data_IF_469320465057
#
_entry.id   IF_469320465057
#
_cell.length_a   1.000
_cell.length_b   1.000
_cell.length_c   1.000
_cell.angle_alpha   90.00
_cell.angle_beta   90.00
_cell.angle_gamma   90.00
#
_symmetry.space_group_name_H-M   'P 1'
#
loop_
_entity.id
_entity.type
_entity.pdbx_description
1 polymer ?
#
# COMPACT_ATOMS: atom_id res chain seq x y z
N UNK A 1 1.02 -17.93 34.61
CA UNK A 1 2.90 -18.10 34.89
C UNK A 1 2.93 -16.43 35.05
N UNK A 2 3.83 -16.15 35.78
CA UNK A 2 4.35 -14.57 35.98
C UNK A 2 5.60 -14.45 35.61
N UNK A 3 5.49 -13.13 35.29
CA UNK A 3 7.19 -12.84 34.68
C UNK A 3 8.32 -13.47 35.24
N UNK A 4 8.33 -13.24 36.59
CA UNK A 4 10.23 -13.82 37.16
C UNK A 4 9.96 -14.84 37.00
N UNK A 5 8.97 -16.28 37.40
CA UNK A 5 9.01 -17.51 37.17
C UNK A 5 9.23 -17.73 35.36
N UNK A 6 9.19 -17.16 34.38
CA UNK A 6 9.78 -17.13 33.03
C UNK A 6 11.10 -16.70 32.91
N UNK A 7 11.34 -15.61 33.46
CA UNK A 7 12.64 -14.94 33.05
C UNK A 7 13.93 -16.09 34.05
N UNK A 8 13.65 -16.42 35.53
CA UNK A 8 14.29 -17.47 35.72
C UNK A 8 14.34 -18.61 34.85
N UNK A 9 13.36 -19.52 34.56
CA UNK A 9 13.34 -20.77 33.73
C UNK A 9 14.18 -20.62 32.47
N UNK A 10 13.80 -19.16 31.79
CA UNK A 10 14.45 -18.90 30.81
C UNK A 10 15.73 -18.32 30.97
N UNK A 11 16.28 -18.38 32.15
CA UNK A 11 17.82 -18.33 32.00
C UNK A 11 18.09 -19.35 32.85
N UNK A 12 17.67 -20.28 33.32
CA UNK A 12 17.79 -21.98 33.21
C UNK A 12 18.21 -22.72 31.95
N UNK A 13 17.91 -21.86 30.85
CA UNK A 13 18.24 -22.56 29.47
C UNK A 13 16.63 -23.35 28.99
N UNK A 14 15.69 -22.96 29.99
CA UNK A 14 14.34 -23.24 29.37
C UNK A 14 14.41 -22.45 28.04
N UNK A 15 13.45 -22.71 26.57
CA UNK A 15 13.03 -22.02 25.62
C UNK A 15 11.33 -22.75 25.39
N UNK A 16 10.83 -23.38 26.27
CA UNK A 16 9.53 -23.97 25.94
C UNK A 16 8.39 -23.33 26.67
N UNK A 17 7.91 -22.40 26.24
CA UNK A 17 6.58 -22.01 26.90
C UNK A 17 5.61 -22.42 26.09
N UNK A 18 5.16 -22.27 25.32
CA UNK A 18 3.87 -22.61 24.47
C UNK A 18 2.48 -22.75 25.70
N UNK A 19 1.67 -21.95 24.73
CA UNK A 19 0.55 -22.19 25.44
C UNK A 19 0.27 -21.19 27.16
N UNK A 20 1.58 -21.15 27.20
CA UNK A 20 1.15 -20.19 28.85
C UNK A 20 0.42 -19.10 28.92
N UNK A 21 0.09 -19.00 29.80
CA UNK A 21 -0.53 -17.97 30.61
C UNK A 21 0.42 -16.50 30.98
N UNK A 22 0.43 -15.57 30.15
CA UNK A 22 1.31 -14.26 30.87
C UNK A 22 0.71 -13.20 30.21
N UNK A 23 -0.98 -12.88 30.64
CA UNK A 23 -1.42 -12.20 31.07
C UNK A 23 -0.69 -10.60 31.62
N UNK A 24 -0.76 -9.43 31.20
CA UNK A 24 -0.64 -8.34 32.17
C UNK A 24 0.70 -8.63 32.74
N UNK A 25 1.64 -8.85 32.19
CA UNK A 25 2.44 -9.47 32.91
C UNK A 25 4.01 -8.68 32.35
N UNK A 26 4.74 -8.25 33.31
CA UNK A 26 5.86 -7.08 32.93
C UNK A 26 7.33 -7.83 32.07
N UNK A 27 7.38 -7.46 31.25
CA UNK A 27 8.24 -7.95 30.06
C UNK A 27 9.27 -6.96 29.41
N UNK A 28 9.03 -5.74 29.81
CA UNK A 28 9.79 -4.48 29.81
C UNK A 28 11.97 -5.09 29.83
N UNK A 29 11.40 -4.92 28.34
CA UNK A 29 13.43 -5.23 27.98
C UNK A 29 14.20 -6.22 28.13
N UNK A 30 13.26 -7.42 28.66
CA UNK A 30 13.34 -9.05 28.95
C UNK A 30 13.87 -9.48 27.22
N UNK A 31 14.92 -10.25 27.80
CA UNK A 31 15.66 -11.11 26.64
C UNK A 31 15.10 -12.17 26.29
N UNK A 32 14.59 -12.34 25.75
CA UNK A 32 14.16 -13.67 24.72
C UNK A 32 14.19 -14.08 23.84
N UNK A 33 15.24 -13.97 23.26
CA UNK A 33 15.77 -14.32 21.94
C UNK A 33 15.20 -15.89 21.94
N UNK A 34 14.49 -16.19 20.24
CA UNK A 34 14.50 -17.35 20.36
C UNK A 34 13.71 -18.69 21.10
N UNK A 35 12.88 -17.66 22.00
CA UNK A 35 12.05 -18.10 22.80
C UNK A 35 10.98 -18.82 22.10
N UNK A 36 10.47 -19.83 22.66
CA UNK A 36 8.94 -20.10 22.02
C UNK A 36 7.91 -20.33 22.88
N UNK A 37 7.06 -19.42 22.62
CA UNK A 37 5.61 -18.70 23.02
C UNK A 37 4.59 -19.56 22.12
N UNK A 38 4.60 -20.11 21.53
CA UNK A 38 3.23 -20.71 20.45
C UNK A 38 2.71 -20.30 21.39
N UNK A 39 1.26 -20.08 20.72
CA UNK A 39 -0.01 -19.87 21.07
C UNK A 39 -0.60 -19.61 22.61
N UNK A 40 1.25 -19.28 23.59
CA UNK A 40 0.85 -18.28 24.71
C UNK A 40 -0.21 -17.04 24.50
N UNK A 41 -0.84 -16.47 25.94
CA UNK A 41 -1.61 -15.69 25.91
C UNK A 41 -0.88 -14.75 26.72
N UNK A 42 -0.63 -13.40 25.77
CA UNK A 42 0.14 -11.98 26.43
C UNK A 42 -0.78 -10.74 26.43
N UNK A 43 -1.90 -11.37 26.78
CA UNK A 43 -2.84 -10.11 26.08
C UNK A 43 -2.51 -8.59 27.58
N UNK A 44 -2.45 -8.04 27.30
CA UNK A 44 -2.23 -6.36 28.06
C UNK A 44 -0.69 -6.54 28.52
N UNK A 45 -0.56 -7.58 28.32
CA UNK A 45 1.21 -7.50 28.39
C UNK A 45 2.32 -6.50 27.93
N UNK A 46 3.53 -6.08 29.14
CA UNK A 46 3.96 -5.01 28.52
C UNK A 46 5.69 -5.87 28.12
N UNK A 47 5.77 -5.50 26.91
CA UNK A 47 6.87 -6.25 25.86
C UNK A 47 7.75 -4.99 25.71
N UNK A 48 7.53 -4.00 25.99
CA UNK A 48 7.90 -2.61 25.43
C UNK A 48 10.07 -2.93 25.84
N UNK A 49 10.68 -2.78 24.27
CA UNK A 49 11.80 -2.98 24.28
C UNK A 49 12.31 -4.78 24.47
N UNK A 50 11.22 -4.90 24.83
CA UNK A 50 11.94 -6.78 24.81
C UNK A 50 12.82 -7.17 23.27
N UNK A 51 13.65 -7.96 23.80
CA UNK A 51 14.24 -9.10 22.67
C UNK A 51 13.47 -10.03 22.21
N UNK A 52 12.62 -9.96 21.31
CA UNK A 52 12.34 -11.29 20.58
C UNK A 52 12.94 -11.65 19.29
N UNK A 53 14.16 -11.57 18.68
CA UNK A 53 14.95 -11.73 17.70
C UNK A 53 14.68 -12.98 17.88
N UNK A 54 14.37 -13.94 16.50
CA UNK A 54 13.85 -14.99 16.02
C UNK A 54 12.85 -15.82 16.99
N UNK A 55 12.07 -15.43 17.91
CA UNK A 55 11.37 -15.90 18.38
C UNK A 55 10.13 -16.86 17.73
N UNK A 56 9.64 -17.72 18.66
CA UNK A 56 8.47 -18.68 18.10
C UNK A 56 7.28 -18.12 18.73
N UNK A 57 6.57 -17.35 17.55
CA UNK A 57 5.19 -16.75 18.10
C UNK A 57 3.90 -17.30 17.79
N UNK A 58 4.04 -18.48 17.03
CA UNK A 58 2.88 -18.68 16.16
C UNK A 58 1.92 -19.06 16.82
N UNK A 59 0.77 -18.05 16.61
CA UNK A 59 -0.81 -18.54 17.05
C UNK A 59 -0.78 -17.58 18.64
N UNK A 60 0.12 -16.85 18.82
CA UNK A 60 0.52 -15.90 20.24
C UNK A 60 -0.83 -14.68 20.07
N UNK A 61 -1.25 -14.73 21.17
CA UNK A 61 -2.13 -13.62 21.60
C UNK A 61 -1.76 -12.76 22.66
N UNK A 62 -1.06 -11.43 21.60
CA UNK A 62 -0.91 -10.19 21.84
C UNK A 62 -1.89 -8.97 21.87
N UNK A 63 -2.69 -8.94 21.99
CA UNK A 63 -3.90 -8.54 22.31
C UNK A 63 -3.88 -7.46 22.89
N UNK A 64 -3.76 -6.16 22.89
CA UNK A 64 -3.98 -5.10 23.45
C UNK A 64 -2.53 -5.13 24.62
N UNK A 65 -2.03 -5.84 23.99
CA UNK A 65 -0.28 -5.69 24.75
C UNK A 65 0.98 -4.30 24.19
N UNK A 66 1.73 -4.09 24.58
CA UNK A 66 2.97 -3.28 24.40
C UNK A 66 4.08 -3.70 23.79
N UNK A 67 4.45 -3.52 22.59
CA UNK A 67 6.08 -4.06 22.14
C UNK A 67 6.53 -3.06 21.63
N UNK A 68 6.35 -1.68 22.02
CA UNK A 68 6.85 -0.36 21.84
C UNK A 68 8.46 -0.61 21.84
N UNK A 69 9.18 -0.48 20.65
CA UNK A 69 10.65 -0.60 20.18
C UNK A 69 10.80 -1.88 20.88
N UNK A 70 10.19 -2.69 20.63
CA UNK A 70 10.13 -4.49 20.50
C UNK A 70 11.48 -4.79 19.53
N UNK A 71 12.20 -5.97 19.71
CA UNK A 71 13.12 -6.41 18.63
C UNK A 71 12.50 -7.63 18.33
N UNK A 72 11.69 -7.47 17.12
CA UNK A 72 11.32 -9.04 16.64
C UNK A 72 11.80 -9.81 15.53
N UNK A 73 12.90 -8.79 14.94
CA UNK A 73 13.41 -9.36 13.63
C UNK A 73 13.66 -10.88 13.59
N UNK A 74 13.07 -11.38 12.46
CA UNK A 74 12.84 -12.72 12.12
C UNK A 74 12.01 -13.46 12.98
N UNK A 75 11.25 -13.48 14.02
CA UNK A 75 10.28 -14.01 14.10
C UNK A 75 9.63 -14.11 13.44
N UNK A 76 8.84 -15.52 14.43
CA UNK A 76 7.56 -16.34 13.59
C UNK A 76 6.11 -16.23 14.76
N UNK A 77 5.22 -15.64 13.48
CA UNK A 77 3.75 -14.79 14.22
C UNK A 77 3.19 -15.40 13.15
N UNK A 78 3.22 -16.42 12.76
CA UNK A 78 2.12 -17.10 11.47
C UNK A 78 0.76 -17.24 12.88
N UNK A 79 -0.37 -16.64 12.27
CA UNK A 79 -1.80 -16.52 12.89
C UNK A 79 -1.60 -15.56 14.49
N UNK A 80 -0.87 -14.91 14.68
CA UNK A 80 -0.87 -13.98 15.93
C UNK A 80 -1.92 -13.74 16.26
N UNK A 81 -2.81 -12.95 16.83
CA UNK A 81 -3.67 -12.11 17.37
C UNK A 81 -2.51 -10.76 17.99
N UNK A 82 -2.23 -9.71 17.21
CA UNK A 82 -1.83 -8.74 17.78
C UNK A 82 -3.00 -7.17 17.78
N UNK A 83 -4.33 -7.78 17.97
CA UNK A 83 -5.39 -6.85 17.94
C UNK A 83 -5.07 -5.46 18.82
N UNK A 84 -5.12 -4.09 18.41
CA UNK A 84 -5.28 -3.09 18.77
C UNK A 84 -3.51 -2.93 20.07
N UNK A 85 -2.77 -3.89 19.45
CA UNK A 85 -1.48 -3.92 20.44
C UNK A 85 -0.42 -2.37 19.97
N UNK A 86 0.82 -1.89 20.62
CA UNK A 86 1.10 -1.11 20.10
C UNK A 86 2.42 -1.48 19.93
N UNK A 87 3.15 -1.49 18.53
CA UNK A 87 4.24 -2.12 18.13
C UNK A 87 4.79 -0.21 17.25
N UNK A 88 5.32 0.48 17.98
CA UNK A 88 5.66 2.41 17.45
C UNK A 88 7.06 2.00 17.60
N UNK A 89 7.71 2.23 16.53
CA UNK A 89 8.89 1.97 16.35
C UNK A 89 9.79 0.42 16.58
N UNK A 90 8.70 -0.14 16.47
CA UNK A 90 9.86 -1.52 16.43
C UNK A 90 10.15 -2.51 15.46
N UNK A 91 11.02 -3.00 15.60
CA UNK A 91 11.92 -3.44 14.55
C UNK A 91 11.35 -5.36 14.18
N UNK A 92 10.27 -5.16 13.47
CA UNK A 92 9.57 -6.63 13.06
C UNK A 92 10.40 -6.86 11.14
N UNK A 93 11.81 -6.52 11.28
CA UNK A 93 12.36 -6.86 9.46
C UNK A 93 12.32 -8.87 9.45
N UNK A 94 12.00 -8.78 8.52
CA UNK A 94 12.23 -10.32 7.78
C UNK A 94 10.85 -11.46 8.97
N UNK A 95 9.79 -10.57 9.71
CA UNK A 95 9.11 -11.28 10.50
C UNK A 95 8.18 -11.93 9.58
N UNK A 96 7.67 -13.21 9.77
CA UNK A 96 6.56 -13.98 9.23
C UNK A 96 5.18 -13.87 10.04
N UNK A 97 4.56 -13.31 9.64
CA UNK A 97 3.20 -12.71 9.62
C UNK A 97 2.05 -13.05 9.01
N UNK A 98 2.23 -14.48 8.30
CA UNK A 98 1.42 -15.01 7.36
C UNK A 98 0.30 -14.87 8.48
N UNK A 99 -1.13 -14.14 7.32
CA UNK A 99 -2.75 -14.27 8.43
C UNK A 99 -2.49 -14.51 10.10
N UNK A 100 -1.64 -13.32 10.55
CA UNK A 100 -1.93 -12.81 11.10
C UNK A 100 -3.04 -11.55 11.77
N UNK A 101 -3.61 -11.40 12.38
CA UNK A 101 -5.14 -10.03 12.95
C UNK A 101 -3.98 -9.51 13.39
N UNK A 102 -3.86 -8.05 12.63
CA UNK A 102 -2.88 -6.96 13.35
C UNK A 102 -4.42 -5.63 13.12
N UNK A 103 -5.44 -5.76 13.22
CA UNK A 103 -6.34 -5.01 13.44
C UNK A 103 -6.24 -4.04 14.58
N UNK A 104 -6.46 -2.70 14.03
CA UNK A 104 -6.35 -1.09 14.71
C UNK A 104 -5.13 -1.17 15.64
N UNK A 105 -3.99 -1.77 15.31
CA UNK A 105 -2.80 -1.82 15.95
C UNK A 105 -2.21 -1.00 15.70
N UNK A 106 -1.18 -0.55 16.26
CA UNK A 106 -0.43 1.01 16.13
C UNK A 106 1.06 0.25 16.09
N UNK A 107 2.00 0.55 14.68
CA UNK A 107 2.71 -0.05 13.99
C UNK A 107 3.68 1.27 13.53
N UNK A 108 3.37 2.76 13.81
CA UNK A 108 3.71 4.47 13.52
C UNK A 108 5.41 3.67 13.53
N UNK A 109 5.99 4.07 12.35
CA UNK A 109 7.28 4.28 12.49
C UNK A 109 8.47 3.02 12.69
N UNK A 110 7.25 1.54 12.81
CA UNK A 110 7.93 0.06 12.67
C UNK A 110 8.62 0.16 11.72
N UNK A 111 9.17 -1.14 11.56
CA UNK A 111 10.29 -1.44 9.99
C UNK A 111 9.48 -3.09 10.25
N UNK A 112 9.05 -3.15 8.69
CA UNK A 112 8.41 -4.50 8.28
C UNK A 112 9.34 -4.68 7.16
N UNK A 113 10.50 -4.10 7.09
CA UNK A 113 11.55 -4.00 5.98
C UNK A 113 11.45 -5.71 5.51
N UNK A 114 10.98 -6.33 4.17
CA UNK A 114 10.76 -7.88 3.85
C UNK A 114 10.01 -8.68 4.89
N UNK A 115 9.03 -8.35 5.52
CA UNK A 115 8.45 -9.18 6.35
C UNK A 115 7.34 -9.77 5.55
N UNK A 116 6.57 -10.94 5.84
CA UNK A 116 5.67 -11.21 5.11
C UNK A 116 4.47 -11.57 5.59
N UNK A 117 3.51 -10.46 5.49
CA UNK A 117 2.36 -10.19 5.53
C UNK A 117 1.15 -10.81 4.95
N UNK A 118 1.48 -11.80 4.17
CA UNK A 118 0.36 -12.00 3.23
C UNK A 118 -0.60 -12.54 3.71
N UNK A 119 -2.05 -12.01 3.33
CA UNK A 119 -3.05 -12.60 3.63
C UNK A 119 -3.64 -11.75 4.96
N UNK A 120 -3.17 -11.22 5.61
CA UNK A 120 -2.55 -10.89 7.42
C UNK A 120 -4.03 -9.50 6.91
N UNK A 121 -4.64 -9.53 8.22
CA UNK A 121 -5.32 -8.60 8.45
C UNK A 121 -5.55 -6.75 9.17
N UNK A 122 -4.59 -6.22 8.80
CA UNK A 122 -4.48 -4.45 8.84
C UNK A 122 -5.82 -4.11 9.26
N UNK A 123 -7.18 -4.03 8.87
CA UNK A 123 -7.77 -3.45 8.75
C UNK A 123 -7.65 -2.31 9.94
N UNK A 124 -8.11 -0.58 9.52
CA UNK A 124 -7.92 0.21 10.59
C UNK A 124 -6.47 0.10 11.21
N UNK A 125 -5.61 -0.44 10.84
CA UNK A 125 -4.17 -0.15 11.99
C UNK A 125 -3.16 1.13 11.07
N UNK A 126 -2.59 1.61 12.30
CA UNK A 126 -1.65 2.45 12.25
C UNK A 126 -0.29 2.21 11.52
N UNK A 127 -0.23 2.62 10.28
CA UNK A 127 0.89 2.23 9.90
C UNK A 127 1.79 3.66 9.27
N UNK A 128 1.57 5.20 9.61
CA UNK A 128 2.02 5.80 9.31
C UNK A 128 3.56 5.78 9.57
N UNK A 129 4.49 6.42 8.45
CA UNK A 129 5.79 6.31 8.64
C UNK A 129 6.31 5.14 9.26
N UNK A 130 5.72 4.11 8.42
CA UNK A 130 6.16 2.79 8.49
C UNK A 130 7.23 2.37 7.42
N UNK A 131 8.17 1.68 7.73
CA UNK A 131 9.15 0.65 6.61
C UNK A 131 8.68 -0.64 5.97
N UNK A 132 7.94 -0.52 4.94
CA UNK A 132 7.15 -1.83 4.28
C UNK A 132 8.33 -2.14 2.98
N UNK A 133 9.29 -1.41 2.53
CA UNK A 133 10.48 -1.70 1.46
C UNK A 133 11.06 -3.65 1.65
N UNK A 134 9.93 -4.12 0.38
CA UNK A 134 10.13 -5.38 -0.15
C UNK A 134 9.60 -6.07 0.80
N UNK A 135 8.40 -5.82 1.36
CA UNK A 135 7.48 -6.56 1.87
C UNK A 135 6.36 -7.23 1.29
N UNK A 136 5.99 -8.08 1.77
CA UNK A 136 4.57 -9.13 1.03
C UNK A 136 3.75 -9.25 1.79
N UNK A 137 2.84 -8.42 1.17
CA UNK A 137 1.65 -7.67 1.52
C UNK A 137 0.16 -8.80 0.89
N UNK A 138 0.53 -9.62 0.11
CA UNK A 138 -0.61 -9.89 -1.19
C UNK A 138 -1.41 -11.07 -0.37
N UNK A 139 -2.83 -10.19 -0.96
CA UNK A 139 -3.76 -10.36 -0.38
C UNK A 139 -4.39 -10.14 1.29
N UNK A 140 -3.35 -9.02 1.96
CA UNK A 140 -3.66 -8.53 2.72
C UNK A 140 -5.06 -7.51 2.87
N UNK A 141 -5.62 -7.52 3.81
CA UNK A 141 -6.31 -6.69 4.25
C UNK A 141 -5.97 -5.09 5.09
N UNK A 142 -5.52 -3.94 4.53
CA UNK A 142 -5.52 -2.96 4.86
C UNK A 142 -6.76 -1.53 4.72
N UNK A 143 -8.15 -2.01 4.56
CA UNK A 143 -9.15 -1.28 4.44
C UNK A 143 -9.15 -0.02 6.03
N UNK A 144 -9.32 1.29 5.56
CA UNK A 144 -9.47 1.92 6.39
C UNK A 144 -8.28 2.10 7.16
N UNK A 145 -6.65 1.71 6.97
CA UNK A 145 -5.53 1.97 7.63
C UNK A 145 -4.99 3.22 6.98
N UNK A 146 -4.24 3.87 8.07
CA UNK A 146 -3.20 4.75 7.84
C UNK A 146 -1.50 4.57 7.42
N UNK A 147 -1.74 4.60 5.96
CA UNK A 147 -0.01 4.35 5.82
C UNK A 147 0.52 5.54 5.16
N UNK A 148 0.10 6.65 6.00
CA UNK A 148 0.89 8.21 5.52
C UNK A 148 2.00 7.97 5.17
N UNK A 149 2.80 8.61 4.66
CA UNK A 149 4.29 8.71 4.79
C UNK A 149 5.23 7.50 4.66
N UNK A 150 3.81 6.44 4.35
CA UNK A 150 4.79 5.20 4.78
C UNK A 150 5.67 4.86 3.67
N UNK A 151 6.87 3.56 3.56
CA UNK A 151 7.76 3.82 2.45
C UNK A 151 7.44 2.16 2.16
N UNK A 152 7.11 1.90 1.21
CA UNK A 152 6.43 0.63 0.37
C UNK A 152 7.29 0.54 -1.22
N UNK A 153 8.23 1.17 -1.60
CA UNK A 153 8.86 0.73 -2.33
C UNK A 153 9.16 -0.92 -2.62
N UNK A 154 9.11 -1.31 -3.66
CA UNK A 154 9.30 -2.47 -4.26
C UNK A 154 8.53 -3.21 -3.87
N UNK A 155 7.48 -3.33 -2.54
CA UNK A 155 6.58 -4.28 -2.06
C UNK A 155 5.88 -4.69 -3.02
N UNK A 156 5.17 -6.23 -3.07
CA UNK A 156 4.03 -6.72 -3.70
C UNK A 156 3.06 -6.39 -2.84
N UNK A 157 2.22 -6.04 -3.10
CA UNK A 157 0.76 -5.34 -2.72
C UNK A 157 -0.41 -6.15 -3.82
N UNK A 158 0.05 -7.43 -4.38
CA UNK A 158 -0.90 -8.14 -5.00
C UNK A 158 -1.77 -8.38 -4.52
N UNK A 159 -3.49 -8.22 -5.19
CA UNK A 159 -4.73 -7.86 -4.65
C UNK A 159 -4.70 -7.60 -3.51
N UNK A 160 -3.93 -6.86 -2.44
CA UNK A 160 -4.29 -6.22 -1.54
C UNK A 160 -5.53 -4.99 -1.58
N UNK A 161 -6.15 -4.99 -0.67
CA UNK A 161 -7.45 -4.48 -0.08
C UNK A 161 -6.90 -2.84 0.74
N UNK A 162 -7.19 -2.23 0.03
CA UNK A 162 -6.54 -0.49 0.65
C UNK A 162 -7.68 0.33 0.47
N UNK A 163 -9.16 0.11 0.36
CA UNK A 163 -10.19 0.31 0.17
C UNK A 163 -10.75 1.21 1.57
N UNK A 164 -10.77 2.93 1.63
CA UNK A 164 -10.52 4.34 2.35
C UNK A 164 -9.60 4.22 3.24
N UNK A 165 -8.24 3.18 2.58
CA UNK A 165 -6.49 3.98 3.56
C UNK A 165 -6.61 5.23 3.18
N UNK A 166 -5.49 5.60 4.05
CA UNK A 166 -4.77 7.08 3.67
C UNK A 166 -3.73 6.33 3.22
N UNK A 167 -2.91 6.73 2.09
CA UNK A 167 -1.24 6.74 1.75
C UNK A 167 -0.97 8.11 1.23
N UNK A 168 -1.61 9.12 1.46
CA UNK A 168 -0.70 10.17 1.48
C UNK A 168 0.50 10.79 1.76
N UNK A 169 1.26 10.86 0.48
CA UNK A 169 2.81 11.10 0.67
C UNK A 169 3.78 9.63 0.96
N UNK A 170 2.98 8.97 0.55
CA UNK A 170 3.92 7.38 0.83
C UNK A 170 4.51 6.96 -0.41
N UNK A 171 5.60 6.17 -0.72
CA UNK A 171 6.53 5.85 -1.32
C UNK A 171 6.27 4.62 -1.75
N UNK A 172 5.56 4.29 -3.30
CA UNK A 172 5.05 2.96 -3.17
C UNK A 172 5.90 3.19 -4.66
N UNK A 173 7.28 3.04 -5.22
CA UNK A 173 8.24 3.45 -6.51
C UNK A 173 8.59 1.62 -6.50
N UNK A 174 7.89 1.72 -7.66
CA UNK A 174 7.97 0.23 -8.32
C UNK A 174 7.95 -1.17 -7.51
N UNK A 175 6.12 -0.64 -6.61
CA UNK A 175 5.37 -1.39 -5.73
C UNK A 175 4.86 -2.56 -6.82
N UNK A 176 4.17 -3.68 -6.69
CA UNK A 176 3.40 -4.75 -7.48
C UNK A 176 2.22 -4.45 -6.88
N UNK A 177 1.18 -3.66 -7.06
CA UNK A 177 -0.01 -3.37 -7.01
C UNK A 177 -1.57 -4.04 -8.12
N UNK A 178 -1.17 -5.62 -8.71
CA UNK A 178 -1.75 -5.94 -10.01
C UNK A 178 -3.05 -6.80 -9.28
N UNK A 179 -4.35 -5.64 -9.35
CA UNK A 179 -5.39 -6.53 -8.89
C UNK A 179 -5.96 -6.26 -7.58
N UNK A 180 -4.77 -4.51 -7.18
CA UNK A 180 -5.12 -4.50 -5.82
C UNK A 180 -6.58 -3.75 -5.60
N UNK A 181 -7.09 -3.46 -5.10
CA UNK A 181 -8.19 -2.38 -4.63
C UNK A 181 -8.26 -1.37 -3.83
N UNK A 182 -8.16 0.06 -4.43
CA UNK A 182 -7.45 1.20 -3.85
C UNK A 182 -8.95 2.04 -3.98
N UNK A 183 -10.05 1.91 -3.96
CA UNK A 183 -11.26 2.36 -4.37
C UNK A 183 -11.78 3.67 -2.73
N UNK A 184 -11.42 4.62 -3.17
CA UNK A 184 -11.99 5.73 -2.09
C UNK A 184 -10.87 5.83 -1.44
N UNK A 185 -9.70 5.55 -1.31
CA UNK A 185 -8.74 5.99 -0.81
C UNK A 185 -8.02 7.00 -1.42
N UNK A 186 -7.22 7.67 -0.37
CA UNK A 186 -6.43 9.15 -0.44
C UNK A 186 -5.14 8.71 -0.53
N UNK A 187 -4.45 9.17 -2.04
CA UNK A 187 -3.56 8.47 -2.39
C UNK A 187 -2.71 9.83 -3.26
N UNK A 188 -3.06 11.12 -2.49
CA UNK A 188 -2.61 12.45 -2.58
C UNK A 188 -1.07 12.64 -2.74
N UNK A 189 -0.20 13.45 -3.45
CA UNK A 189 1.02 13.59 -3.08
C UNK A 189 2.14 12.37 -2.84
N UNK A 190 1.40 10.92 -3.50
CA UNK A 190 1.96 9.40 -3.36
C UNK A 190 3.11 9.29 -4.67
N UNK A 191 4.06 9.09 -4.66
CA UNK A 191 5.14 8.42 -5.48
C UNK A 191 4.82 6.55 -5.96
N UNK A 192 4.46 6.89 -7.14
CA UNK A 192 3.85 5.59 -7.75
C UNK A 192 4.67 5.27 -8.84
N UNK A 193 6.06 5.87 -9.14
CA UNK A 193 6.86 5.75 -10.12
C UNK A 193 7.30 4.42 -10.19
N UNK A 194 7.03 3.65 -11.91
CA UNK A 194 7.60 2.56 -12.47
C UNK A 194 6.53 1.22 -11.57
N UNK A 195 5.58 1.48 -10.53
CA UNK A 195 4.68 1.01 -10.11
C UNK A 195 3.72 -0.02 -10.86
N UNK A 196 3.39 -1.78 -10.92
CA UNK A 196 2.36 -1.91 -11.17
C UNK A 196 1.34 -2.22 -10.76
N UNK A 197 -0.12 -1.52 -11.53
CA UNK A 197 -1.58 -1.33 -11.03
C UNK A 197 -2.24 -2.14 -12.02
N UNK A 198 -1.88 -2.89 -12.70
CA UNK A 198 -2.47 -3.87 -13.57
C UNK A 198 -3.65 -4.54 -13.45
N UNK A 199 -5.03 -3.78 -13.89
CA UNK A 199 -6.11 -4.40 -13.38
C UNK A 199 -6.58 -3.86 -11.58
N UNK A 200 -5.72 -2.94 -11.27
CA UNK A 200 -6.01 -2.19 -10.30
C UNK A 200 -7.16 -1.89 -9.83
N UNK A 201 -8.27 -1.76 -9.09
CA UNK A 201 -9.78 -0.36 -8.99
C UNK A 201 -8.94 0.44 -7.85
N UNK A 202 -9.34 1.77 -8.72
CA UNK A 202 -8.87 2.86 -7.94
C UNK A 202 -9.84 4.34 -8.23
N UNK A 203 -11.33 3.57 -8.29
CA UNK A 203 -12.31 3.82 -8.75
C UNK A 203 -12.62 5.13 -6.91
N UNK A 204 -13.13 6.41 -7.68
CA UNK A 204 -12.96 7.45 -7.13
C UNK A 204 -11.74 7.98 -6.11
N UNK A 205 -10.43 6.69 -6.35
CA UNK A 205 -9.15 7.61 -5.52
C UNK A 205 -9.14 9.14 -6.03
N UNK A 206 -8.05 9.53 -4.34
CA UNK A 206 -7.64 10.78 -4.71
C UNK A 206 -5.99 10.66 -5.23
N UNK A 207 -5.36 10.67 -6.32
CA UNK A 207 -4.11 10.92 -6.62
C UNK A 207 -3.70 12.38 -6.81
N UNK A 208 -4.35 13.51 -6.20
CA UNK A 208 -4.07 14.89 -6.78
C UNK A 208 -2.39 15.02 -6.02
N UNK A 209 -1.35 15.43 -7.06
CA UNK A 209 -0.61 15.98 -6.91
C UNK A 209 0.63 14.53 -7.03
N UNK A 210 0.12 13.36 -7.25
CA UNK A 210 0.75 12.31 -7.56
C UNK A 210 1.74 12.19 -8.60
N UNK A 211 3.01 11.24 -8.43
CA UNK A 211 4.09 10.62 -9.17
C UNK A 211 3.68 9.35 -10.19
N UNK A 212 2.83 8.99 -10.99
CA UNK A 212 3.12 8.14 -11.68
C UNK A 212 4.17 7.92 -12.83
N UNK A 213 4.92 8.12 -13.18
CA UNK A 213 6.01 8.24 -14.45
C UNK A 213 6.37 6.74 -14.58
N UNK A 214 5.80 6.15 -15.88
CA UNK A 214 6.04 5.02 -16.05
C UNK A 214 5.00 3.50 -15.32
N UNK A 215 4.02 4.19 -14.57
CA UNK A 215 3.42 2.99 -14.00
C UNK A 215 2.56 2.67 -14.85
N UNK A 216 2.61 1.23 -14.86
CA UNK A 216 1.40 0.63 -16.03
C UNK A 216 -0.17 0.34 -15.01
N UNK A 217 -0.95 0.92 -15.96
CA UNK A 217 -2.32 0.91 -15.26
C UNK A 217 -3.19 0.46 -16.31
N UNK A 218 -2.71 -1.00 -17.31
CA UNK A 218 -3.22 -1.08 -18.03
C UNK A 218 -4.56 -2.33 -17.89
N UNK A 219 -5.87 -1.79 -18.21
CA UNK A 219 -6.94 -1.92 -17.63
C UNK A 219 -7.61 -2.15 -16.16
N UNK A 220 -6.92 -0.61 -15.66
CA UNK A 220 -7.00 -0.51 -14.44
C UNK A 220 -8.49 0.49 -14.44
N UNK A 221 -9.26 0.45 -13.18
CA UNK A 221 -10.67 1.44 -13.06
C UNK A 221 -10.39 2.78 -12.48
N UNK A 222 -10.27 3.57 -12.90
CA UNK A 222 -9.69 4.77 -12.48
C UNK A 222 -11.27 5.77 -12.56
N UNK A 223 -12.16 5.25 -12.61
CA UNK A 223 -13.92 5.93 -12.64
C UNK A 223 -14.07 7.22 -11.75
N UNK A 224 -14.29 8.38 -12.16
CA UNK A 224 -14.79 9.35 -10.95
C UNK A 224 -13.03 9.50 -9.66
N UNK A 225 -11.92 9.02 -10.60
CA UNK A 225 -10.60 9.17 -9.44
C UNK A 225 -10.74 10.97 -10.11
N UNK A 226 -9.75 11.55 -8.84
CA UNK A 226 -8.57 12.63 -9.32
C UNK A 226 -7.56 12.51 -9.18
N UNK A 227 -7.43 12.89 -10.25
CA UNK A 227 -5.99 13.16 -10.77
C UNK A 227 -5.31 14.63 -10.95
N UNK A 228 -5.89 15.83 -10.26
CA UNK A 228 -5.72 17.47 -10.06
C UNK A 228 -3.92 16.96 -10.08
N UNK A 229 -3.06 17.61 -11.28
CA UNK A 229 -2.00 17.89 -11.60
C UNK A 229 -1.20 16.15 -11.15
N UNK A 230 -1.54 15.44 -11.61
CA UNK A 230 -0.69 14.04 -11.46
C UNK A 230 0.24 14.42 -13.03
N UNK A 231 1.61 13.32 -12.20
CA UNK A 231 2.54 12.96 -13.40
C UNK A 231 2.30 11.67 -13.67
N UNK A 232 1.95 11.87 -15.23
CA UNK A 232 1.43 10.47 -15.91
C UNK A 232 2.39 10.07 -16.96
N UNK A 233 3.51 10.47 -16.83
CA UNK A 233 4.52 10.66 -18.05
C UNK A 233 5.24 9.38 -18.17
N UNK A 234 4.75 8.87 -19.34
CA UNK A 234 4.85 7.30 -20.25
C UNK A 234 4.19 6.22 -19.33
N UNK A 235 3.11 7.01 -18.36
CA UNK A 235 2.61 5.75 -18.26
C UNK A 235 1.20 4.76 -18.76
N UNK A 236 1.14 3.41 -18.99
CA UNK A 236 0.51 2.54 -19.61
C UNK A 236 -0.98 2.70 -19.15
N UNK A 237 -1.80 3.28 -19.56
CA UNK A 237 -2.97 3.13 -19.21
C UNK A 237 -4.19 2.86 -20.56
N UNK A 238 -3.27 1.91 -21.22
CA UNK A 238 -3.98 0.97 -22.53
C UNK A 238 -5.47 0.32 -21.70
N UNK A 239 -6.28 0.28 -22.02
CA UNK A 239 -7.64 0.01 -21.60
C UNK A 239 -8.49 0.05 -20.37
N UNK A 240 -7.62 0.98 -19.87
CA UNK A 240 -8.12 2.02 -18.47
C UNK A 240 -9.87 2.61 -18.29
N UNK A 241 -10.25 2.70 -17.85
CA UNK A 241 -12.00 2.88 -17.36
C UNK A 241 -11.34 4.81 -16.60
N UNK A 242 -11.27 5.74 -16.96
CA UNK A 242 -11.58 6.98 -16.65
C UNK A 242 -12.53 8.05 -16.57
N UNK A 243 -13.99 6.95 -17.01
CA UNK A 243 -15.10 8.15 -16.66
C UNK A 243 -15.51 8.80 -15.83
N UNK A 244 -15.99 9.84 -15.75
CA UNK A 244 -15.60 11.60 -15.12
C UNK A 244 -14.47 11.54 -14.13
N UNK A 245 -13.26 11.00 -14.84
CA UNK A 245 -12.12 11.08 -13.44
C UNK A 245 -11.92 12.72 -14.33
N UNK A 246 -11.36 13.32 -13.13
CA UNK A 246 -10.41 14.82 -13.17
C UNK A 246 -9.14 14.78 -13.32
N UNK A 247 -8.59 15.06 -14.25
CA UNK A 247 -6.84 14.93 -14.57
C UNK A 247 -7.11 16.29 -15.24
N UNK A 248 -7.58 17.34 -14.30
CA UNK A 248 -7.28 19.33 -14.60
C UNK A 248 -5.60 19.21 -14.32
N UNK A 249 -5.16 19.47 -15.36
CA UNK A 249 -3.50 20.02 -15.53
C UNK A 249 -2.81 18.91 -15.25
N UNK A 250 -3.29 17.70 -15.65
CA UNK A 250 -2.30 16.31 -15.24
C UNK A 250 -1.25 16.50 -16.18
N UNK A 251 -0.09 15.83 -16.38
CA UNK A 251 0.83 15.52 -17.41
C UNK A 251 1.01 14.34 -17.66
N UNK A 252 0.34 13.69 -19.15
CA UNK A 252 0.23 12.54 -19.74
C UNK A 252 1.33 12.32 -20.68
N UNK A 253 2.27 13.33 -20.91
CA UNK A 253 2.89 13.45 -22.10
C UNK A 253 3.22 11.96 -22.35
N UNK A 254 3.59 11.29 -23.53
CA UNK A 254 3.84 9.83 -23.98
C UNK A 254 3.82 8.92 -23.32
N UNK A 255 2.47 9.34 -22.43
CA UNK A 255 1.20 8.16 -22.10
C UNK A 255 0.69 7.52 -23.04
N UNK A 256 0.42 6.19 -23.44
CA UNK A 256 -0.50 4.66 -23.70
C UNK A 256 -1.70 5.13 -23.22
N UNK A 257 -2.65 5.67 -24.31
CA UNK A 257 -4.57 5.86 -23.39
C UNK A 257 -4.93 4.53 -25.15
N UNK A 258 -4.66 3.89 -25.37
CA UNK A 258 -4.85 3.37 -26.16
C UNK A 258 -6.42 2.60 -25.82
N UNK A 259 -7.15 2.60 -26.46
CA UNK A 259 -8.65 1.84 -26.25
C UNK A 259 -8.99 1.85 -24.62
N UNK A 260 -8.57 3.58 -23.74
CA UNK A 260 -9.12 3.94 -22.81
C UNK A 260 -10.68 4.66 -22.97
N UNK A 261 -11.01 4.70 -22.33
CA UNK A 261 -12.96 5.34 -21.45
C UNK A 261 -12.58 6.76 -20.85
N UNK A 262 -11.99 7.68 -21.67
CA UNK A 262 -12.77 9.05 -20.84
C UNK A 262 -14.01 9.84 -20.86
N UNK A 263 -14.98 8.81 -20.92
CA UNK A 263 -16.26 9.80 -21.44
C UNK A 263 -16.41 10.57 -20.03
N UNK A 264 -16.74 11.94 -20.49
CA UNK A 264 -16.71 12.61 -19.27
C UNK A 264 -15.95 13.26 -18.63
N UNK A 265 -14.67 12.87 -18.73
CA UNK A 265 -13.28 13.18 -17.85
C UNK A 265 -13.08 14.82 -18.07
N UNK A 266 -12.39 15.34 -17.19
CA UNK A 266 -12.11 16.61 -17.11
C UNK A 266 -10.72 16.76 -17.24
N UNK A 267 -10.12 17.17 -18.47
CA UNK A 267 -8.89 17.15 -19.39
C UNK A 267 -8.45 18.59 -18.96
N UNK A 268 -8.51 19.48 -18.64
CA UNK A 268 -8.61 20.86 -18.72
C UNK A 268 -7.11 21.15 -18.17
N UNK A 269 -6.52 22.11 -19.11
CA UNK A 269 -4.92 22.27 -19.01
C UNK A 269 -4.30 21.14 -19.16
N UNK A 270 -4.72 20.05 -19.43
CA UNK A 270 -3.57 18.51 -19.34
C UNK A 270 -2.59 18.56 -20.35
N UNK A 271 -1.34 18.28 -20.04
CA UNK A 271 -0.57 18.19 -20.79
C UNK A 271 -0.66 16.90 -21.73
N UNK A 272 -0.72 16.83 -22.79
CA UNK A 272 -1.03 15.67 -23.99
C UNK A 272 0.28 15.43 -24.70
N UNK A 273 1.50 15.77 -24.47
CA UNK A 273 2.40 16.11 -25.66
C UNK A 273 2.78 14.57 -26.02
N UNK A 274 2.79 14.26 -27.45
CA UNK A 274 3.23 12.83 -27.93
C UNK A 274 2.36 11.52 -27.17
N UNK A 275 0.87 11.65 -27.16
CA UNK A 275 -0.39 10.76 -26.14
C UNK A 275 -0.51 10.01 -27.36
N UNK A 276 -0.53 8.70 -26.90
CA UNK A 276 -1.37 7.60 -28.07
C UNK A 276 -3.15 7.34 -27.58
N UNK A 277 -3.83 7.89 -28.89
CA UNK A 277 -4.83 7.71 -28.47
C UNK A 277 -5.91 6.60 -29.17
N UNK A 278 -5.43 5.91 -29.66
CA UNK A 278 -5.81 4.77 -30.81
C UNK A 278 -6.64 4.51 -29.91
N UNK A 279 -8.15 4.55 -30.72
CA UNK A 279 -9.32 3.62 -30.12
C UNK A 279 -9.87 4.20 -28.94
N UNK A 280 -9.46 5.43 -28.55
CA UNK A 280 -10.06 6.33 -27.12
C UNK A 280 -11.15 6.99 -27.50
N UNK A 281 -12.04 6.83 -26.37
CA UNK A 281 -13.37 7.51 -25.94
C UNK A 281 -13.36 8.40 -24.94
N UNK A 282 -13.95 9.62 -25.86
CA UNK A 282 -13.84 10.56 -25.17
C UNK A 282 -14.82 11.48 -25.02
N UNK A 283 -15.95 11.05 -25.24
CA UNK A 283 -17.12 11.73 -25.24
C UNK A 283 -17.91 12.19 -24.21
N UNK A 284 -17.87 13.49 -24.37
CA UNK A 284 -18.26 14.23 -23.33
C UNK A 284 -17.04 15.09 -22.65
N UNK A 285 -15.84 14.54 -22.93
CA UNK A 285 -14.48 15.25 -22.34
C UNK A 285 -14.72 16.35 -22.24
N UNK A 286 -13.81 16.94 -21.65
CA UNK A 286 -13.54 18.29 -21.17
C UNK A 286 -12.10 18.49 -21.35
N UNK A 287 -11.68 19.48 -22.53
CA UNK A 287 -10.01 18.97 -23.14
C UNK A 287 -9.85 20.61 -23.58
N UNK A 288 -10.62 21.38 -23.02
CA UNK A 288 -10.34 23.54 -22.48
C UNK A 288 -8.69 23.35 -22.28
N UNK A 289 -8.16 24.46 -23.11
CA UNK A 289 -6.37 24.46 -22.59
C UNK A 289 -5.75 23.25 -22.56
N UNK A 290 -6.47 22.14 -22.87
CA UNK A 290 -5.36 21.16 -23.33
C UNK A 290 -4.29 21.52 -24.39
N UNK A 291 -2.60 21.10 -23.50
CA UNK A 291 -1.82 21.53 -24.38
C UNK A 291 -1.43 20.06 -24.98
N UNK A 292 -1.24 20.21 -26.75
CA UNK A 292 -1.38 18.86 -27.30
C UNK A 292 -0.18 18.89 -27.92
N UNK A 293 1.27 19.68 -28.37
CA UNK A 293 2.69 19.72 -28.53
C UNK A 293 3.12 20.21 -27.49
N UNK A 294 4.26 19.45 -27.61
CA UNK A 294 5.72 20.03 -27.07
C UNK A 294 6.19 21.38 -27.46
N UNK A 295 6.50 22.42 -26.64
CA UNK A 295 6.93 23.48 -27.35
C UNK A 295 8.56 23.30 -28.19
N UNK A 296 9.29 21.76 -28.37
CA UNK A 296 9.85 21.83 -29.23
C UNK A 296 9.48 21.15 -30.78
N UNK A 297 9.25 21.87 -31.63
CA UNK A 297 9.28 21.46 -33.11
C UNK A 297 9.22 20.07 -33.44
N UNK A 298 8.46 20.14 -34.59
CA UNK A 298 8.01 19.02 -35.62
C UNK A 298 6.78 18.09 -35.64
N UNK A 299 6.12 18.16 -36.46
CA UNK A 299 4.71 17.54 -36.21
C UNK A 299 4.84 15.95 -36.46
N UNK A 300 4.51 15.13 -35.27
CA UNK A 300 4.57 14.33 -35.33
C UNK A 300 2.50 14.56 -34.54
N UNK A 301 1.69 14.73 -35.64
CA UNK A 301 0.21 14.45 -35.03
C UNK A 301 -0.12 13.42 -34.07
N UNK A 302 -0.66 13.69 -33.06
CA UNK A 302 -1.23 12.79 -32.18
C UNK A 302 -2.04 11.79 -32.92
N UNK A 303 -1.80 10.48 -32.71
CA UNK A 303 -2.92 9.53 -33.57
C UNK A 303 -3.87 9.86 -32.45
N UNK A 304 -4.76 10.16 -33.25
CA UNK A 304 -6.26 10.28 -33.22
C UNK A 304 -7.31 9.05 -33.91
N UNK A 305 -6.39 7.87 -34.89
CA UNK A 305 -6.89 6.99 -35.45
C UNK A 305 -7.71 6.37 -34.28
N UNK A 306 -8.74 5.92 -34.84
CA UNK A 306 -10.35 5.69 -34.06
C UNK A 306 -10.90 5.99 -33.06
N UNK A 307 -10.24 7.31 -32.86
CA UNK A 307 -10.56 7.98 -31.63
C UNK A 307 -11.97 8.21 -31.54
N UNK A 308 -12.90 8.27 -30.47
CA UNK A 308 -13.98 9.42 -30.37
C UNK A 308 -14.15 10.34 -29.49
N UNK A 309 -14.39 11.37 -30.47
CA UNK A 309 -13.98 12.94 -30.00
C UNK A 309 -15.53 13.19 -28.78
N UNK A 310 -15.08 14.27 -28.17
CA UNK A 310 -15.88 15.18 -27.12
C UNK A 310 -17.16 15.13 -27.78
N UNK A 311 -17.15 15.96 -28.85
CA UNK A 311 -18.55 15.87 -29.57
C UNK A 311 -19.34 14.47 -30.31
N UNK A 312 -18.50 13.51 -30.33
CA UNK A 312 -18.91 12.10 -30.63
C UNK A 312 -18.33 11.81 -31.96
N UNK A 313 -17.76 12.73 -33.08
CA UNK A 313 -17.22 12.32 -34.11
C UNK A 313 -15.66 11.02 -33.85
N UNK A 314 -15.80 10.37 -34.78
CA UNK A 314 -14.54 9.16 -35.19
C UNK A 314 -13.76 9.54 -35.98
N UNK A 315 -12.58 9.99 -35.60
CA UNK A 315 -11.39 10.09 -36.47
C UNK A 315 -11.02 8.84 -37.34
N UNK A 316 -10.67 8.93 -38.00
CA UNK A 316 -10.57 7.17 -39.63
C UNK A 316 -8.96 7.71 -40.00
#
# INVERSE_FOLDING_TARGET
MDAHELLERYAAGERNFDTVDLSGTYLRGADLRGVDLKKAILYEADLSGAYLVGAELNGVVLREANLNGARLSGAHLVGADLSKASLVGADLSGTTLWRATLRRTNLSGANLNRASLNEANLSEAILNSVDLRDARLARANLTGANLSEATLAKADLSQVKLVLASLCGADLERANLTGANLSDSDLSWVNLDGANLRQANLSRVNLGEAELTGTNLYQANLTAAKLIVTILRGANLERAELISANLSGADLSWANLDYANLSGANLHRAILADVRLSYTILRGANLSEAKLNSEMQVLNSLDFSWATMPDGAVHG
#
